data_IF_066309564159
#
_entry.id   IF_066309564159
#
_cell.length_a   1.000
_cell.length_b   1.000
_cell.length_c   1.000
_cell.angle_alpha   90.00
_cell.angle_beta   90.00
_cell.angle_gamma   90.00
#
_symmetry.space_group_name_H-M   'P 1'
#
loop_
_entity.id
_entity.type
_entity.pdbx_description
1 polymer ?
#
# COMPACT_ATOMS: atom_id res chain seq x y z
N UNK A 1 10.54 -4.23 -1.96
CA UNK A 1 9.92 -4.77 -1.13
C UNK A 1 8.43 -4.91 -1.85
N UNK A 2 7.41 -5.95 -2.79
CA UNK A 2 6.76 -5.82 -2.91
C UNK A 2 5.37 -6.90 -2.44
N UNK A 3 4.29 -6.22 -2.20
CA UNK A 3 3.08 -7.20 -2.37
C UNK A 3 2.22 -7.25 -3.11
N UNK A 4 0.90 -7.67 -2.91
CA UNK A 4 0.06 -7.47 -3.85
C UNK A 4 -1.67 -7.33 -3.03
N UNK A 5 -2.04 -6.99 -4.62
CA UNK A 5 -3.20 -6.57 -3.75
C UNK A 5 -4.25 -7.91 -3.83
N UNK A 6 -4.76 -7.32 -2.77
CA UNK A 6 -5.44 -9.29 -2.69
C UNK A 6 -7.30 -8.57 -2.70
N UNK A 7 -8.00 -7.34 -2.68
CA UNK A 7 -8.99 -7.07 -2.47
C UNK A 7 -9.18 -5.37 -2.98
N UNK A 8 -10.34 -5.28 -3.52
CA UNK A 8 -10.38 -3.27 -3.64
C UNK A 8 -12.07 -3.60 -2.46
N UNK A 9 -12.39 -2.73 -1.88
CA UNK A 9 -13.26 -2.62 -1.29
C UNK A 9 -13.72 -1.14 -1.21
N UNK A 10 -14.65 -0.88 -2.30
CA UNK A 10 -14.84 0.57 -2.08
C UNK A 10 -13.69 1.35 -2.65
N UNK A 11 -13.20 2.26 -1.48
CA UNK A 11 -11.90 3.19 -1.99
C UNK A 11 -11.18 2.82 -1.07
N UNK A 12 -11.04 1.59 -0.23
CA UNK A 12 -10.02 0.57 0.07
C UNK A 12 -9.50 -0.66 -0.51
N UNK A 13 -8.22 -1.06 -0.40
CA UNK A 13 -7.44 -1.95 -1.23
C UNK A 13 -7.04 -2.98 0.41
N UNK A 14 -6.94 -3.86 0.10
CA UNK A 14 -6.11 -5.16 0.59
C UNK A 14 -4.76 -5.12 0.03
N UNK A 15 -3.99 -5.69 1.02
CA UNK A 15 -2.83 -5.75 0.31
C UNK A 15 -2.07 -7.12 1.58
N UNK A 16 -1.81 -8.13 0.51
CA UNK A 16 -0.90 -9.16 1.33
C UNK A 16 0.76 -9.17 0.85
N UNK A 17 1.15 -9.77 1.45
CA UNK A 17 2.26 -10.40 1.10
C UNK A 17 3.22 -9.06 2.35
N UNK A 18 2.91 -8.05 2.39
CA UNK A 18 3.82 -7.27 3.17
C UNK A 18 3.61 -6.68 4.66
N UNK A 19 2.34 -6.89 4.80
CA UNK A 19 1.71 -6.98 6.15
C UNK A 19 2.68 -6.75 7.58
N UNK A 20 3.50 -7.22 7.62
CA UNK A 20 4.77 -7.54 8.81
C UNK A 20 6.08 -6.35 8.45
N UNK A 21 5.61 -5.79 7.23
CA UNK A 21 7.01 -4.29 7.01
C UNK A 21 6.28 -3.27 7.04
N UNK A 22 5.06 -3.20 7.30
CA UNK A 22 4.13 -1.58 7.26
C UNK A 22 3.38 -1.12 8.67
N UNK A 23 3.38 0.00 8.92
CA UNK A 23 2.72 0.27 9.93
C UNK A 23 1.85 1.44 9.51
N UNK A 24 0.51 1.70 10.48
CA UNK A 24 -0.48 2.79 9.98
C UNK A 24 0.50 3.58 9.73
N UNK A 25 0.08 4.31 8.63
CA UNK A 25 0.74 6.03 8.18
C UNK A 25 1.89 5.68 7.39
N UNK A 26 2.02 4.24 6.71
CA UNK A 26 2.93 4.36 5.76
C UNK A 26 2.57 4.58 4.74
N UNK A 27 2.93 4.63 3.50
CA UNK A 27 2.95 4.86 2.50
C UNK A 27 3.29 3.54 1.66
N UNK A 28 2.10 3.31 0.30
CA UNK A 28 2.60 2.03 -0.36
C UNK A 28 2.19 2.73 -1.84
N UNK A 29 2.86 2.27 -3.26
CA UNK A 29 2.63 2.69 -4.15
C UNK A 29 2.32 1.48 -4.48
N UNK A 30 0.88 1.51 -5.70
CA UNK A 30 0.00 1.08 -6.22
C UNK A 30 0.73 0.81 -8.07
N UNK A 31 0.48 0.06 -8.48
CA UNK A 31 1.27 0.24 -10.19
C UNK A 31 -0.12 -0.25 -10.55
N UNK A 32 -0.37 0.85 -11.62
CA UNK A 32 -1.70 0.70 -12.26
C UNK A 32 -1.65 -0.06 -13.83
N UNK A 33 -2.60 -0.83 -14.29
CA UNK A 33 -2.36 -1.38 -15.55
C UNK A 33 -2.28 -0.27 -16.51
N UNK A 34 -1.90 1.13 -16.23
CA UNK A 34 -1.77 1.85 -17.64
C UNK A 34 -0.27 2.50 -17.40
N UNK A 35 0.51 2.11 -16.26
CA UNK A 35 1.65 2.46 -16.13
C UNK A 35 1.94 3.04 -15.04
N UNK A 36 1.15 3.55 -14.22
CA UNK A 36 0.97 4.62 -13.36
C UNK A 36 1.23 3.86 -12.01
N UNK A 37 1.21 4.87 -11.35
CA UNK A 37 1.16 4.51 -9.93
C UNK A 37 0.08 5.10 -8.84
N UNK A 38 -0.55 4.77 -7.97
CA UNK A 38 -1.48 5.13 -6.83
C UNK A 38 -0.82 4.90 -5.79
N UNK A 39 -0.30 6.10 -4.68
CA UNK A 39 -0.03 6.44 -3.95
C UNK A 39 -1.13 5.95 -2.71
N UNK A 40 -1.13 4.99 -1.54
CA UNK A 40 -1.80 4.81 -0.73
C UNK A 40 -1.42 4.84 0.80
N UNK A 41 -2.40 5.19 1.98
CA UNK A 41 -1.67 5.48 3.03
C UNK A 41 -2.33 4.04 4.07
N UNK A 42 -1.68 3.66 4.65
CA UNK A 42 -1.85 2.44 5.38
C UNK A 42 -2.69 2.93 6.64
N UNK A 43 -3.94 2.22 6.39
CA UNK A 43 -5.33 2.77 7.82
C UNK A 43 -5.27 1.98 8.57
N UNK A 44 -4.78 0.72 8.66
CA UNK A 44 -5.57 -0.24 9.21
C UNK A 44 -4.80 -1.61 8.99
N UNK A 45 -5.23 -2.85 9.58
CA UNK A 45 -4.92 -4.08 9.26
C UNK A 45 -5.75 -4.75 9.89
N UNK A 46 -6.26 -5.87 8.99
CA UNK A 46 -7.26 -7.13 9.03
C UNK A 46 -7.05 -8.53 8.80
N UNK A 47 -7.00 -9.42 9.57
CA UNK A 47 -7.19 -10.76 9.30
C UNK A 47 -5.63 -11.18 8.14
N UNK A 48 -4.51 -10.44 9.17
CA UNK A 48 -3.03 -10.51 8.59
C UNK A 48 -3.00 -9.71 7.26
N UNK A 49 -3.59 -8.74 6.64
CA UNK A 49 -3.44 -8.12 5.65
C UNK A 49 -3.57 -6.97 6.09
N UNK A 50 -3.00 -5.66 5.29
CA UNK A 50 -2.97 -4.32 4.97
C UNK A 50 -4.19 -3.89 4.52
N UNK A 51 -4.64 -2.33 5.03
CA UNK A 51 -5.76 -1.68 4.41
C UNK A 51 -4.79 -0.80 4.53
N UNK A 52 -5.26 0.12 3.26
CA UNK A 52 -4.81 0.95 2.45
C UNK A 52 -6.00 1.76 1.93
N UNK A 53 -5.70 3.19 1.78
CA UNK A 53 -6.71 4.31 1.28
C UNK A 53 -5.80 5.20 0.13
N UNK A 54 -6.02 5.37 -0.79
CA UNK A 54 -5.23 5.90 -2.04
C UNK A 54 -5.89 7.65 -1.90
N UNK A 55 -4.72 8.51 -2.08
CA UNK A 55 -5.08 9.73 -2.33
C UNK A 55 -5.63 10.11 -3.55
N UNK A 56 -5.63 9.04 -4.51
CA UNK A 56 -6.43 9.75 -5.31
C UNK A 56 -7.62 8.43 -5.99
N UNK A 57 -7.62 8.28 -7.36
CA UNK A 57 -8.67 7.16 -7.38
C UNK A 57 -8.07 5.69 -7.56
N UNK A 58 -8.60 4.91 -7.34
CA UNK A 58 -8.06 3.17 -7.99
C UNK A 58 -8.31 2.96 -9.23
N UNK A 59 -8.25 4.04 -10.38
CA UNK A 59 -8.36 3.74 -11.91
C UNK A 59 -7.02 3.42 -12.22
N UNK A 60 -7.62 1.81 -12.81
CA UNK A 60 -6.26 0.34 -13.20
C UNK A 60 -5.97 -0.15 -12.20
N UNK A 61 -6.58 -0.22 -10.91
CA UNK A 61 -5.83 -0.97 -9.49
C UNK A 61 -7.36 -2.21 -9.37
N UNK A 62 -6.69 -3.40 -9.14
CA UNK A 62 -7.28 -4.50 -9.54
C UNK A 62 -6.57 -5.51 -8.43
N UNK A 63 -7.70 -6.85 -8.07
CA UNK A 63 -6.86 -7.48 -7.79
C UNK A 63 -5.65 -7.96 -8.34
N UNK A 64 -4.51 -8.27 -7.81
CA UNK A 64 -3.15 -9.22 -8.15
C UNK A 64 -2.15 -7.29 -8.99
N UNK A 65 -2.41 -6.69 -8.84
CA UNK A 65 -1.71 -5.18 -8.91
C UNK A 65 -0.53 -5.02 -7.36
N UNK A 66 0.58 -4.79 -8.08
CA UNK A 66 1.93 -4.48 -7.29
C UNK A 66 1.78 -3.57 -6.38
N UNK A 67 1.84 -4.17 -5.10
CA UNK A 67 2.06 -2.68 -4.35
C UNK A 67 3.73 -2.70 -4.13
N UNK A 68 4.04 -1.51 -4.15
CA UNK A 68 5.86 -1.82 -3.86
C UNK A 68 5.82 -0.66 -2.10
N UNK A 69 6.63 -0.87 -1.42
CA UNK A 69 6.81 -0.85 -0.02
C UNK A 69 7.66 0.65 -0.18
N UNK A 70 7.78 1.76 -0.13
CA UNK A 70 8.63 2.89 -0.03
C UNK A 70 8.64 3.50 1.14
N UNK A 71 9.12 2.62 2.12
CA UNK A 71 9.23 3.10 3.63
C UNK A 71 10.46 3.32 4.20
N UNK A 72 11.61 1.94 3.73
CA UNK A 72 12.63 2.11 4.89
C UNK A 72 13.24 3.19 5.35
N UNK A 73 13.57 4.20 3.47
CA UNK A 73 14.30 5.75 3.99
C UNK A 73 13.62 6.41 4.86
N UNK A 74 12.07 6.53 5.16
CA UNK A 74 11.71 7.31 6.13
C UNK A 74 11.76 7.41 7.42
N UNK A 75 11.96 5.83 7.66
CA UNK A 75 12.06 5.18 9.42
C UNK A 75 13.18 5.96 9.77
N UNK A 76 14.75 5.66 8.86
CA UNK A 76 15.78 6.18 9.24
C UNK A 76 15.85 7.22 9.87
N UNK A 77 15.14 8.52 8.97
CA UNK A 77 15.51 9.49 9.24
C UNK A 77 14.55 9.97 10.64
N UNK A 78 13.53 9.30 10.24
CA UNK A 78 12.85 9.86 11.61
C UNK A 78 13.56 9.54 12.62
N UNK A 79 14.16 8.91 13.26
CA UNK A 79 15.09 8.64 14.29
C UNK A 79 16.11 9.91 14.45
N UNK A 80 16.33 10.40 13.72
CA UNK A 80 16.73 10.92 13.91
C UNK A 80 17.23 11.69 14.97
N UNK A 81 16.42 11.84 14.97
CA UNK A 81 16.18 12.73 15.60
C UNK A 81 16.04 12.72 16.31
#
# INVERSE_FOLDING_TARGET
>A
MFGRVTAVLGMMVEIGGVERALAIGDRVHLNNKRGGKVTCEIVGFKDGRALAMPFSGLDGIGVGSEAEIAVSYTHLRAHET
#
